data_IF_357963897516
#
_entry.id   IF_357963897516
#
_cell.length_a   1.000
_cell.length_b   1.000
_cell.length_c   1.000
_cell.angle_alpha   90.00
_cell.angle_beta   90.00
_cell.angle_gamma   90.00
#
_symmetry.space_group_name_H-M   'P 1'
#
loop_
_entity.id
_entity.type
_entity.pdbx_description
1 polymer ?
#
# COMPACT_ATOMS: atom_id res chain seq x y z
N UNK A 1 16.51 -10.05 27.63
CA UNK A 1 17.56 -9.95 27.18
C UNK A 1 17.06 -9.91 26.16
N UNK A 2 17.17 -9.06 24.97
CA UNK A 2 16.92 -8.58 23.50
C UNK A 2 18.24 -9.60 23.06
N UNK A 3 18.38 -10.59 22.43
CA UNK A 3 18.93 -10.57 21.12
C UNK A 3 18.56 -10.04 19.81
N UNK A 4 19.15 -9.01 19.65
CA UNK A 4 19.43 -8.26 18.59
C UNK A 4 20.68 -9.05 17.88
N UNK A 5 20.39 -10.65 17.85
CA UNK A 5 21.13 -11.40 16.80
C UNK A 5 21.18 -11.57 15.46
N UNK A 6 21.90 -11.13 14.65
CA UNK A 6 22.04 -10.88 13.27
C UNK A 6 21.46 -11.44 12.04
N UNK A 7 20.25 -11.40 12.09
CA UNK A 7 19.22 -11.72 10.78
C UNK A 7 19.86 -11.49 9.71
N UNK A 8 20.96 -12.11 9.30
CA UNK A 8 21.18 -12.25 8.09
C UNK A 8 20.14 -12.76 6.97
N UNK A 9 19.62 -11.63 6.16
CA UNK A 9 18.49 -11.62 5.52
C UNK A 9 17.95 -13.19 5.02
N UNK A 10 17.47 -13.72 5.60
CA UNK A 10 16.85 -15.46 4.63
C UNK A 10 16.21 -15.13 3.78
N UNK A 11 16.11 -15.47 2.83
CA UNK A 11 15.45 -15.51 1.47
C UNK A 11 13.80 -15.92 1.84
N UNK A 12 13.45 -16.45 2.93
CA UNK A 12 12.48 -16.73 3.65
C UNK A 12 11.83 -15.44 4.58
N UNK A 13 12.64 -14.98 5.44
CA UNK A 13 12.29 -13.61 6.07
C UNK A 13 11.82 -12.71 5.38
N UNK A 14 13.02 -12.05 4.14
CA UNK A 14 12.80 -11.69 3.04
C UNK A 14 11.89 -11.22 2.50
N UNK A 15 10.85 -12.61 1.51
CA UNK A 15 9.82 -12.82 1.52
C UNK A 15 8.59 -12.24 2.03
N UNK A 16 8.98 -13.48 3.49
CA UNK A 16 7.72 -12.66 4.48
C UNK A 16 7.44 -11.10 4.44
N UNK A 17 8.58 -10.60 4.59
CA UNK A 17 8.58 -9.10 5.17
C UNK A 17 7.81 -8.58 4.03
N UNK A 18 7.87 -9.00 2.52
CA UNK A 18 7.70 -8.27 1.54
C UNK A 18 6.20 -9.10 0.95
N UNK A 19 5.86 -9.72 1.52
CA UNK A 19 4.43 -10.17 1.13
C UNK A 19 3.69 -9.43 2.36
N UNK A 20 4.22 -9.18 3.48
CA UNK A 20 3.54 -8.42 4.63
C UNK A 20 3.20 -6.64 3.69
N UNK A 21 4.47 -6.41 2.96
CA UNK A 21 4.23 -4.86 2.24
C UNK A 21 3.76 -4.91 1.48
N UNK A 22 3.26 -6.28 0.50
CA UNK A 22 2.59 -6.08 -0.50
C UNK A 22 0.67 -6.16 -0.07
N UNK A 23 0.16 -6.96 1.34
CA UNK A 23 -0.79 -7.00 1.71
C UNK A 23 -1.42 -5.74 2.23
N UNK A 24 -0.25 -4.72 2.85
CA UNK A 24 -0.91 -3.60 3.34
C UNK A 24 -0.61 -2.14 2.53
N UNK A 25 -0.12 -2.81 1.28
CA UNK A 25 -0.92 -1.60 0.19
C UNK A 25 -1.40 -2.16 -0.56
N UNK A 26 -2.28 -3.26 -0.79
CA UNK A 26 -3.42 -3.88 -1.45
C UNK A 26 -4.53 -3.21 -0.71
N UNK A 27 -4.64 -3.19 0.51
CA UNK A 27 -5.59 -2.74 1.47
C UNK A 27 -5.44 -1.57 1.51
N UNK A 28 -4.46 -0.23 1.80
CA UNK A 28 -4.51 0.97 1.42
C UNK A 28 -5.25 1.05 -0.16
N UNK A 29 -5.10 0.57 -1.30
CA UNK A 29 -5.54 0.69 -2.46
C UNK A 29 -7.06 0.45 -2.13
N UNK A 30 -7.50 -0.87 -1.10
CA UNK A 30 -8.83 -0.84 -0.99
C UNK A 30 -9.81 0.18 0.07
N UNK A 31 -8.60 0.90 1.07
CA UNK A 31 -9.45 1.75 1.78
C UNK A 31 -9.69 3.45 0.80
N UNK A 32 -8.99 3.42 0.20
CA UNK A 32 -8.44 4.74 -1.20
C UNK A 32 -10.05 4.51 -2.08
N UNK A 33 -10.32 3.49 -2.42
CA UNK A 33 -11.44 3.14 -3.14
C UNK A 33 -12.42 3.17 -2.10
N UNK A 34 -12.91 2.28 -0.93
CA UNK A 34 -14.23 2.34 0.02
C UNK A 34 -14.25 3.91 0.69
N UNK A 35 -12.93 4.48 0.79
CA UNK A 35 -13.41 6.29 0.96
C UNK A 35 -14.59 7.17 0.08
N UNK A 36 -14.14 6.75 -1.32
CA UNK A 36 -14.58 7.58 -2.48
C UNK A 36 -16.06 6.57 -1.85
N UNK A 37 -16.54 5.65 -2.57
CA UNK A 37 -17.81 5.05 -2.22
C UNK A 37 -18.76 5.35 -0.92
N UNK A 38 -18.15 5.72 -0.07
CA UNK A 38 -18.65 6.53 1.55
C UNK A 38 -19.28 7.60 1.00
N UNK A 39 -18.40 8.36 -0.46
CA UNK A 39 -19.37 9.57 -0.29
C UNK A 39 -20.38 9.81 -1.66
N UNK A 40 -20.60 8.58 -1.95
CA UNK A 40 -21.36 8.51 -3.29
C UNK A 40 -22.89 9.12 -3.62
N UNK A 41 -23.24 8.72 -2.31
CA UNK A 41 -25.08 9.52 -1.40
C UNK A 41 -24.50 11.25 -1.50
N UNK A 42 -23.37 11.66 -1.49
CA UNK A 42 -23.19 13.04 -0.78
C UNK A 42 -23.06 13.95 -1.91
N UNK A 43 -23.87 14.76 -1.90
CA UNK A 43 -24.66 15.99 -2.89
C UNK A 43 -22.83 16.32 -3.46
N UNK A 44 -22.90 16.56 -4.90
CA UNK A 44 -21.90 17.40 -5.32
C UNK A 44 -21.64 19.07 -4.89
N UNK A 45 -20.48 18.72 -4.31
CA UNK A 45 -19.52 19.99 -3.70
C UNK A 45 -18.22 20.00 -3.44
N UNK A 46 -17.58 21.47 -2.98
CA UNK A 46 -16.47 21.47 -3.00
C UNK A 46 -15.60 20.76 -2.64
N UNK A 47 -16.50 19.76 -1.71
CA UNK A 47 -15.56 18.89 -0.37
C UNK A 47 -15.36 17.78 -1.16
N UNK A 48 -16.64 17.50 -1.83
CA UNK A 48 -16.89 16.24 -2.18
C UNK A 48 -15.54 16.02 -3.00
N UNK A 49 -15.57 17.08 -4.15
CA UNK A 49 -15.08 17.12 -5.31
C UNK A 49 -12.76 17.43 -4.75
N UNK A 50 -13.03 17.78 -3.72
CA UNK A 50 -11.98 17.85 -3.30
C UNK A 50 -11.30 16.23 -2.68
N UNK A 51 -11.88 15.67 -1.22
CA UNK A 51 -11.91 14.20 -1.29
C UNK A 51 -11.60 13.41 -1.96
N UNK A 52 -12.32 12.85 -3.66
CA UNK A 52 -11.97 12.15 -4.99
C UNK A 52 -10.60 12.62 -5.14
N UNK A 53 -10.21 13.85 -5.56
CA UNK A 53 -9.07 13.93 -5.67
C UNK A 53 -8.16 13.58 -5.05
N UNK A 54 -7.68 14.04 -4.16
CA UNK A 54 -7.35 13.35 -2.65
C UNK A 54 -6.99 12.21 -2.85
N UNK A 55 -8.09 11.77 -2.72
CA UNK A 55 -7.72 9.56 -2.77
C UNK A 55 -7.67 9.30 -4.33
N UNK A 56 -8.12 9.43 -4.94
CA UNK A 56 -7.28 9.09 -6.28
C UNK A 56 -5.61 9.56 -6.39
N UNK A 57 -4.97 10.62 -6.14
CA UNK A 57 -4.15 11.09 -5.81
C UNK A 57 -3.04 10.40 -4.98
N UNK A 58 -3.77 9.51 -3.20
CA UNK A 58 -3.34 8.86 -2.81
C UNK A 58 -2.87 7.31 -3.40
N UNK A 59 -4.41 7.00 -4.15
CA UNK A 59 -4.13 5.62 -5.17
C UNK A 59 -3.06 5.20 -6.16
N UNK A 60 -3.17 6.61 -6.97
CA UNK A 60 -1.73 6.52 -7.46
C UNK A 60 -0.36 6.69 -7.10
N UNK A 61 -0.23 7.03 -6.44
CA UNK A 61 1.40 6.75 -5.04
C UNK A 61 0.90 5.48 -4.66
N UNK A 62 0.25 4.97 -4.09
CA UNK A 62 0.29 3.43 -3.47
C UNK A 62 -0.10 2.39 -4.41
N UNK A 63 -0.14 2.11 -6.03
CA UNK A 63 -0.54 2.02 -7.03
C UNK A 63 0.97 1.68 -7.61
N UNK A 64 1.51 2.73 -7.58
CA UNK A 64 2.90 3.30 -8.33
C UNK A 64 4.08 2.37 -7.09
N UNK A 65 3.78 2.89 -5.83
CA UNK A 65 4.79 2.00 -4.90
C UNK A 65 4.42 0.76 -5.06
N UNK A 66 3.50 -0.20 -5.33
CA UNK A 66 2.99 -1.48 -5.30
C UNK A 66 3.94 -2.22 -6.36
N UNK A 67 3.71 -1.42 -7.45
CA UNK A 67 4.52 -2.10 -8.86
C UNK A 67 6.21 -2.09 -8.43
N UNK A 68 6.29 -1.11 -7.72
CA UNK A 68 8.03 -1.00 -7.28
C UNK A 68 8.03 -2.18 -5.94
N UNK A 69 7.80 -2.52 -5.58
CA UNK A 69 7.48 -3.15 -4.11
C UNK A 69 7.14 -5.02 -5.07
N UNK A 70 6.47 -5.16 -5.92
CA UNK A 70 6.37 -6.28 -6.58
C UNK A 70 7.91 -6.40 -7.47
N UNK A 71 8.03 -5.80 -7.94
CA UNK A 71 9.34 -5.86 -9.32
C UNK A 71 10.40 -5.96 -7.98
N UNK A 72 10.28 -5.57 -6.97
CA UNK A 72 11.79 -5.99 -5.71
C UNK A 72 10.90 -7.02 -5.53
N UNK A 73 10.48 -7.74 -4.89
CA UNK A 73 10.11 -8.55 -4.79
C UNK A 73 10.14 -9.61 -5.08
N UNK A 74 9.95 -9.48 -6.65
CA UNK A 74 9.87 -10.75 -7.51
C UNK A 74 11.78 -10.81 -7.93
N UNK A 75 12.33 -10.14 -7.69
CA UNK A 75 14.13 -9.89 -8.07
C UNK A 75 14.73 -10.59 -7.00
N UNK A 76 13.67 -10.96 -5.79
CA UNK A 76 14.33 -11.89 -4.59
C UNK A 76 15.52 -12.03 -3.61
N UNK A 77 15.78 -10.86 -3.32
CA UNK A 77 17.65 -10.46 -2.50
C UNK A 77 17.64 -9.19 -2.54
N UNK A 78 17.89 -9.04 -1.14
CA UNK A 78 18.91 -7.89 -1.15
C UNK A 78 20.25 -7.92 -1.71
#
# INVERSE_FOLDING_TARGET
MRQLGAAGATEEAFRFQMSNVQTWMSAALTDEETCTDGFQDVADGEVKAAVYARAAEAKKYTSNALALVNTYAAAGTP
#
